data_IF_977298769503
#
_entry.id   IF_977298769503
#
_cell.length_a   1.000
_cell.length_b   1.000
_cell.length_c   1.000
_cell.angle_alpha   90.00
_cell.angle_beta   90.00
_cell.angle_gamma   90.00
#
_symmetry.space_group_name_H-M   'P 1'
#
loop_
_entity.id
_entity.type
_entity.pdbx_description
1 polymer ?
#
# COMPACT_ATOMS: atom_id res chain seq x y z
N UNK A 1 6.38 25.43 -10.26
CA UNK A 1 6.54 24.02 -9.68
C UNK A 1 5.36 23.33 -8.88
N UNK A 2 4.68 22.48 -9.81
CA UNK A 2 3.39 21.99 -8.82
C UNK A 2 3.73 21.35 -7.64
N UNK A 3 2.82 22.33 -6.42
CA UNK A 3 2.80 21.95 -5.13
C UNK A 3 1.34 20.55 -4.59
N UNK A 4 1.96 19.38 -4.82
CA UNK A 4 1.60 18.38 -4.79
C UNK A 4 1.21 18.48 -3.12
N UNK A 5 -0.25 18.25 -3.26
CA UNK A 5 -0.93 18.20 -1.93
C UNK A 5 -0.73 16.87 -1.24
N UNK A 6 0.07 16.88 -0.79
CA UNK A 6 0.74 15.53 0.54
C UNK A 6 0.15 15.79 1.83
N UNK A 7 -0.71 15.22 2.07
CA UNK A 7 -1.28 14.97 3.44
C UNK A 7 -1.75 13.47 3.96
N UNK A 8 -1.12 13.51 5.29
CA UNK A 8 -1.45 12.01 5.97
C UNK A 8 -2.49 12.69 7.07
N UNK A 9 -3.32 12.10 7.16
CA UNK A 9 -4.55 12.27 8.84
C UNK A 9 -5.05 10.63 9.29
N UNK A 10 -5.36 10.78 10.78
CA UNK A 10 -5.45 9.69 11.10
C UNK A 10 -6.95 10.40 11.80
N UNK A 11 -7.66 8.96 11.81
CA UNK A 11 -9.30 8.97 12.62
C UNK A 11 -9.34 7.31 12.72
N UNK A 12 -10.95 7.60 13.80
CA UNK A 12 -11.43 6.76 13.83
C UNK A 12 -12.37 6.47 13.39
N UNK A 13 -13.14 4.73 12.99
CA UNK A 13 -14.08 4.13 12.42
C UNK A 13 -14.96 4.29 13.30
N UNK A 14 -16.13 5.06 13.50
CA UNK A 14 -16.91 4.90 14.66
C UNK A 14 -17.84 3.44 14.27
N UNK A 15 -18.61 3.50 13.02
CA UNK A 15 -19.04 2.43 12.46
C UNK A 15 -18.41 0.98 13.16
N UNK A 16 -17.29 0.96 13.16
CA UNK A 16 -16.42 -0.54 13.35
C UNK A 16 -16.34 -0.38 14.98
N UNK A 17 -17.03 0.01 16.06
CA UNK A 17 -17.26 0.21 17.28
C UNK A 17 -17.68 -1.58 17.61
N UNK A 18 -16.55 -1.62 18.82
CA UNK A 18 -16.82 -2.99 19.47
C UNK A 18 -16.25 -2.63 20.96
N UNK A 19 -17.40 -2.91 21.68
CA UNK A 19 -17.23 -2.31 23.12
C UNK A 19 -16.68 -1.11 23.54
N UNK A 20 -16.66 0.00 22.75
CA UNK A 20 -16.60 1.21 23.49
C UNK A 20 -15.08 1.33 22.26
N UNK A 21 -14.66 0.70 22.16
CA UNK A 21 -13.23 0.20 21.45
C UNK A 21 -13.48 0.56 19.71
N UNK A 22 -12.80 1.86 18.75
CA UNK A 22 -12.55 1.89 17.97
C UNK A 22 -11.16 1.79 17.23
N UNK A 23 -11.47 1.30 15.80
CA UNK A 23 -9.71 1.28 15.37
C UNK A 23 -9.67 2.10 14.39
N UNK A 24 -8.14 2.58 14.94
CA UNK A 24 -7.95 3.81 14.35
C UNK A 24 -7.69 3.66 12.81
N UNK A 25 -7.86 4.72 11.53
CA UNK A 25 -7.56 4.53 10.01
C UNK A 25 -6.91 5.82 10.20
N UNK A 26 -5.77 5.43 9.11
CA UNK A 26 -4.73 6.09 8.53
C UNK A 26 -5.76 6.71 6.52
N UNK A 27 -5.91 8.03 6.50
CA UNK A 27 -5.50 8.56 5.42
C UNK A 27 -4.72 9.20 4.46
N UNK A 28 -4.47 9.16 3.60
CA UNK A 28 -3.66 9.64 2.65
C UNK A 28 -4.31 10.11 1.64
N UNK A 29 -3.78 11.74 1.17
CA UNK A 29 -4.34 12.55 0.14
C UNK A 29 -3.02 13.21 -0.36
N UNK A 30 -3.37 12.90 -1.89
CA UNK A 30 -2.09 13.49 -2.42
C UNK A 30 -3.16 13.89 -4.54
N UNK A 31 -3.02 15.14 -4.40
CA UNK A 31 -3.65 15.60 -5.98
C UNK A 31 -5.12 15.25 -6.31
N UNK A 32 -5.55 15.42 -4.43
CA UNK A 32 -7.24 15.20 -5.17
C UNK A 32 -7.47 13.64 -4.38
N UNK A 33 -6.94 12.86 -4.85
CA UNK A 33 -6.73 11.67 -4.72
C UNK A 33 -6.96 11.01 -3.16
N UNK A 34 -7.68 10.18 -2.61
CA UNK A 34 -7.59 9.98 -1.62
C UNK A 34 -7.51 8.16 -1.42
N UNK A 35 -6.68 7.77 0.10
CA UNK A 35 -6.47 6.06 -0.37
C UNK A 35 -6.47 6.24 1.30
N UNK A 36 -7.31 5.21 2.02
CA UNK A 36 -7.64 4.73 3.32
C UNK A 36 -6.90 3.58 3.53
N UNK A 37 -6.29 3.57 4.77
CA UNK A 37 -5.28 1.91 5.05
C UNK A 37 -5.60 1.56 7.04
N UNK A 38 -5.62 0.73 7.31
CA UNK A 38 -5.51 0.47 8.54
C UNK A 38 -4.11 0.56 9.18
N UNK A 39 -4.03 1.23 10.80
CA UNK A 39 -3.28 1.42 11.25
C UNK A 39 -2.66 -0.01 12.57
N UNK A 40 -3.46 -0.70 12.34
CA UNK A 40 -3.74 -2.05 13.16
C UNK A 40 -3.54 -1.71 14.74
N UNK A 41 -4.35 -0.53 14.77
CA UNK A 41 -4.40 0.31 16.43
C UNK A 41 -5.69 0.04 16.23
N UNK A 42 -6.13 0.11 17.99
CA UNK A 42 -7.32 0.42 18.09
C UNK A 42 -7.51 1.13 19.57
N UNK A 43 -8.35 2.14 19.77
CA UNK A 43 -8.56 3.30 21.12
C UNK A 43 -9.72 3.02 21.56
N UNK A 44 -10.07 3.12 22.95
CA UNK A 44 -11.25 3.49 23.32
C UNK A 44 -11.99 4.97 22.68
N UNK A 45 -13.20 4.83 22.22
CA UNK A 45 -13.86 6.89 21.44
C UNK A 45 -13.69 7.31 22.42
N UNK A 46 -14.08 7.53 23.68
CA UNK A 46 -13.90 8.65 24.78
C UNK A 46 -12.01 9.01 24.95
N UNK A 47 -11.11 8.35 24.53
CA UNK A 47 -10.05 8.09 24.51
C UNK A 47 -9.37 9.04 22.93
N UNK A 48 -10.22 9.34 22.33
CA UNK A 48 -9.78 10.14 20.85
C UNK A 48 -9.87 11.54 20.90
N UNK A 49 -8.78 12.36 20.39
CA UNK A 49 -9.20 13.98 20.18
C UNK A 49 -9.25 13.92 18.61
N UNK A 50 -10.91 14.40 18.41
CA UNK A 50 -11.16 14.44 16.80
C UNK A 50 -10.16 15.55 16.36
N UNK A 51 -9.87 16.96 17.07
CA UNK A 51 -9.48 17.97 17.01
C UNK A 51 -7.92 17.76 16.43
N UNK A 52 -7.37 17.20 17.27
CA UNK A 52 -5.91 16.77 17.02
C UNK A 52 -5.38 15.45 16.34
N UNK A 53 -6.30 14.84 16.27
CA UNK A 53 -6.43 13.31 14.77
C UNK A 53 -5.22 12.56 16.22
N UNK A 54 -5.74 12.50 17.48
CA UNK A 54 -4.47 11.39 18.25
C UNK A 54 -4.80 11.45 19.40
N UNK A 55 -4.42 9.89 20.11
CA UNK A 55 -5.14 9.60 21.44
C UNK A 55 -4.49 10.96 22.22
N UNK A 56 -6.00 11.08 23.33
CA UNK A 56 -5.73 11.79 24.21
C UNK A 56 -5.58 11.59 25.88
N UNK A 57 -5.21 12.73 26.45
CA UNK A 57 -4.61 11.86 27.75
C UNK A 57 -3.43 11.92 27.92
N UNK A 58 -2.02 11.60 29.12
CA UNK A 58 -1.15 10.90 29.29
C UNK A 58 -0.42 9.80 29.75
N UNK A 59 -1.59 8.85 29.98
CA UNK A 59 -1.52 7.26 30.29
C UNK A 59 -0.59 6.97 29.04
N UNK A 60 0.31 5.84 29.79
CA UNK A 60 1.26 5.18 29.03
C UNK A 60 0.55 4.38 27.57
N UNK A 61 -0.44 4.16 27.73
CA UNK A 61 -1.42 3.62 26.50
C UNK A 61 -1.80 4.35 25.20
N UNK A 62 -2.15 6.19 25.61
CA UNK A 62 -2.01 7.04 24.91
C UNK A 62 -1.14 7.30 24.27
N UNK A 63 0.19 7.38 24.88
CA UNK A 63 1.32 7.58 24.35
C UNK A 63 2.13 6.81 23.41
N UNK A 64 1.79 5.26 24.34
CA UNK A 64 2.13 4.03 23.07
C UNK A 64 1.34 4.34 21.58
N UNK A 65 0.31 4.29 21.68
CA UNK A 65 -0.79 4.84 20.58
C UNK A 65 -0.50 5.87 19.39
N UNK A 66 0.07 7.35 20.34
CA UNK A 66 0.64 8.04 19.55
C UNK A 66 1.96 8.01 18.88
N UNK A 67 2.67 7.43 19.57
CA UNK A 67 4.24 7.29 19.33
C UNK A 67 4.27 6.10 18.03
N UNK A 68 3.02 5.18 17.83
CA UNK A 68 2.93 4.50 16.92
C UNK A 68 1.70 5.27 15.62
N UNK A 69 1.42 5.84 15.51
CA UNK A 69 1.03 7.40 14.62
C UNK A 69 1.51 8.14 13.91
N UNK A 70 2.91 8.34 14.79
CA UNK A 70 4.24 8.85 14.37
C UNK A 70 4.77 8.13 13.76
N UNK A 71 5.31 7.11 13.76
CA UNK A 71 6.02 6.00 13.05
C UNK A 71 5.47 5.74 11.84
N UNK A 72 3.94 5.75 11.87
CA UNK A 72 3.46 4.92 10.71
C UNK A 72 3.40 6.08 9.62
N UNK A 73 3.06 7.60 10.46
CA UNK A 73 3.15 8.47 9.43
C UNK A 73 4.47 8.92 9.14
N UNK A 74 5.80 8.70 9.47
CA UNK A 74 6.90 9.27 9.04
C UNK A 74 7.83 7.88 8.25
N UNK A 75 7.08 6.65 8.05
CA UNK A 75 7.27 5.71 7.31
C UNK A 75 6.28 5.58 6.01
N UNK A 76 5.27 6.67 5.99
CA UNK A 76 4.27 6.72 4.99
C UNK A 76 5.07 7.91 3.86
N UNK A 77 5.19 9.26 4.76
CA UNK A 77 6.12 9.81 4.13
C UNK A 77 7.52 9.54 3.71
N UNK A 78 8.27 8.41 3.87
CA UNK A 78 9.61 8.15 3.71
C UNK A 78 9.11 7.39 2.29
N UNK A 79 8.31 6.91 2.05
CA UNK A 79 7.45 5.75 0.77
C UNK A 79 6.89 6.97 -0.01
N UNK A 80 6.39 8.03 0.49
CA UNK A 80 5.88 8.92 -0.92
C UNK A 80 7.42 9.71 -1.59
N UNK A 81 8.17 10.06 -0.32
CA UNK A 81 9.41 10.73 -1.11
C UNK A 81 10.37 9.89 -2.48
N UNK A 82 10.35 8.58 -1.31
CA UNK A 82 10.89 7.54 -2.88
C UNK A 82 10.27 7.33 -3.86
N UNK A 83 8.96 7.81 -4.12
CA UNK A 83 8.02 7.59 -5.11
C UNK A 83 8.29 8.72 -5.99
N UNK A 84 8.29 9.67 -5.13
CA UNK A 84 8.31 11.32 -5.87
C UNK A 84 9.90 11.60 -6.68
N UNK A 85 10.90 10.61 -6.14
CA UNK A 85 12.17 10.64 -6.78
C UNK A 85 12.25 9.65 -7.58
N UNK A 86 11.15 8.76 -8.52
CA UNK A 86 11.51 7.99 -9.42
C UNK A 86 10.13 8.54 -10.15
N UNK A 87 9.02 8.19 -9.99
CA UNK A 87 7.82 8.46 -10.93
C UNK A 87 7.58 9.98 -10.98
N UNK A 88 7.20 10.29 -12.68
CA UNK A 88 6.56 11.36 -12.55
C UNK A 88 5.28 11.64 -12.02
N UNK A 89 4.32 11.05 -11.59
CA UNK A 89 3.44 11.31 -11.33
C UNK A 89 2.93 10.38 -9.84
N UNK A 90 2.48 10.23 -9.10
CA UNK A 90 2.33 9.92 -7.75
C UNK A 90 0.77 10.28 -6.94
N UNK A 91 -0.04 8.73 -7.16
CA UNK A 91 -1.33 8.50 -6.60
C UNK A 91 -1.35 8.39 -4.74
N UNK A 92 -2.39 8.40 -4.10
CA UNK A 92 -2.42 8.22 -2.87
C UNK A 92 -2.44 7.03 -2.71
N UNK A 93 -2.90 6.35 -3.58
CA UNK A 93 -3.00 4.46 -3.78
C UNK A 93 -1.08 3.61 -3.92
N UNK A 94 -0.58 4.06 -4.91
CA UNK A 94 0.98 4.10 -5.06
C UNK A 94 1.44 4.34 -3.55
N UNK A 95 1.49 4.82 -3.01
CA UNK A 95 1.86 5.48 -1.59
C UNK A 95 1.14 4.35 -0.51
N UNK A 96 -0.19 4.09 -0.22
CA UNK A 96 -0.81 3.10 0.41
C UNK A 96 -0.16 1.83 -0.04
N UNK A 97 -0.22 0.96 -1.07
CA UNK A 97 0.46 0.05 -1.52
C UNK A 97 1.92 -0.53 -0.99
N UNK A 98 2.23 1.05 -1.31
CA UNK A 98 4.33 1.24 -1.00
C UNK A 98 4.52 0.81 0.64
N UNK A 99 3.49 1.36 1.38
CA UNK A 99 3.53 0.99 3.05
C UNK A 99 2.94 -0.12 3.44
N UNK A 100 2.08 -0.45 2.38
CA UNK A 100 1.48 -2.05 2.88
C UNK A 100 1.98 -3.18 2.43
N UNK A 101 3.28 -2.95 1.42
CA UNK A 101 4.17 -3.60 0.68
C UNK A 101 3.32 -4.77 -0.36
N UNK A 102 2.40 -4.30 -0.45
CA UNK A 102 1.71 -4.62 -1.68
C UNK A 102 1.89 -4.23 -3.26
N UNK A 103 2.42 -4.86 -4.33
CA UNK A 103 3.01 -4.76 -5.25
C UNK A 103 3.76 -4.66 -5.38
N UNK A 104 5.16 -4.81 -4.57
CA UNK A 104 6.53 -4.84 -5.02
C UNK A 104 7.26 -6.42 -5.57
N UNK A 105 6.31 -7.36 -4.71
CA UNK A 105 7.29 -8.85 -5.02
C UNK A 105 6.04 -9.17 -6.25
N UNK A 106 5.29 -8.81 -6.33
CA UNK A 106 4.39 -9.53 -7.56
C UNK A 106 4.80 -9.16 -8.56
N UNK A 107 4.80 -7.41 -8.75
CA UNK A 107 5.67 -6.84 -9.77
C UNK A 107 6.74 -7.05 -10.26
N UNK A 108 7.63 -7.93 -9.51
CA UNK A 108 8.63 -7.82 -9.44
C UNK A 108 8.99 -9.52 -10.31
N UNK A 109 7.88 -10.44 -9.53
CA UNK A 109 8.19 -11.79 -10.15
C UNK A 109 7.32 -11.73 -11.34
N UNK A 110 6.14 -11.22 -11.97
CA UNK A 110 5.84 -10.77 -13.46
C UNK A 110 6.60 -10.22 -14.10
N UNK A 111 7.71 -9.27 -13.80
CA UNK A 111 8.61 -8.94 -14.46
C UNK A 111 9.52 -9.89 -14.98
N UNK A 112 9.97 -10.63 -14.15
CA UNK A 112 11.10 -11.50 -14.32
C UNK A 112 10.27 -13.03 -15.31
N UNK A 113 8.79 -13.28 -14.99
CA UNK A 113 8.41 -14.04 -15.82
C UNK A 113 8.36 -13.40 -17.39
N UNK A 114 8.26 -11.75 -17.56
CA UNK A 114 7.53 -11.69 -18.74
C UNK A 114 9.47 -11.37 -19.79
N UNK A 115 10.58 -11.33 -18.74
CA UNK A 115 12.10 -11.33 -19.11
C UNK A 115 12.25 -12.40 -19.95
N UNK A 116 11.93 -13.45 -19.08
CA UNK A 116 11.56 -15.27 -19.13
C UNK A 116 10.85 -15.36 -20.51
N UNK A 117 10.17 -15.15 -20.87
CA UNK A 117 9.16 -15.45 -21.63
C UNK A 117 9.98 -14.65 -22.83
N UNK A 118 9.93 -13.23 -23.10
CA UNK A 118 10.64 -12.56 -23.93
C UNK A 118 11.56 -13.61 -24.66
N UNK A 119 12.87 -13.48 -23.65
CA UNK A 119 14.12 -14.06 -24.17
C UNK A 119 13.88 -15.99 -24.35
N UNK A 120 12.47 -16.77 -23.83
CA UNK A 120 12.50 -17.78 -24.67
C UNK A 120 11.82 -17.52 -25.82
N UNK A 121 10.76 -16.74 -26.33
CA UNK A 121 10.02 -16.86 -27.66
C UNK A 121 11.76 -16.20 -28.49
N UNK A 122 12.60 -15.60 -28.13
CA UNK A 122 14.03 -15.17 -29.57
C UNK A 122 14.69 -16.49 -29.54
N UNK A 123 14.36 -17.66 -28.84
CA UNK A 123 15.32 -18.74 -29.23
C UNK A 123 13.96 -20.16 -29.96
N UNK A 124 12.63 -19.17 -29.69
CA UNK A 124 11.88 -20.40 -30.30
C UNK A 124 12.06 -20.31 -32.03
N UNK A 125 12.87 -21.96 -32.73
CA UNK A 125 12.67 -21.76 -34.18
C UNK A 125 14.35 -22.34 -34.14
N UNK A 126 14.95 -22.07 -33.19
CA UNK A 126 16.10 -22.81 -33.05
C UNK A 126 16.44 -23.56 -32.06
N UNK A 127 16.24 -23.47 -31.01
CA UNK A 127 16.66 -24.78 -29.90
C UNK A 127 15.27 -25.15 -28.87
N UNK A 128 14.28 -24.11 -29.46
CA UNK A 128 13.11 -24.25 -28.71
C UNK A 128 11.90 -24.16 -29.53
N UNK A 129 10.92 -24.68 -28.31
CA UNK A 129 9.40 -25.25 -29.28
C UNK A 129 8.09 -24.00 -29.65
N UNK A 130 7.84 -23.51 -29.89
CA UNK A 130 6.24 -22.33 -29.87
C UNK A 130 5.08 -23.17 -28.71
N UNK A 131 5.12 -24.70 -28.74
CA UNK A 131 4.66 -25.15 -27.38
C UNK A 131 5.27 -24.81 -26.27
N UNK A 132 6.29 -25.09 -25.86
CA UNK A 132 7.00 -24.51 -24.76
C UNK A 132 6.51 -23.09 -24.12
N UNK A 133 6.77 -22.19 -25.23
CA UNK A 133 6.09 -20.76 -24.86
C UNK A 133 4.65 -20.75 -24.59
N UNK A 134 4.38 -21.36 -25.14
CA UNK A 134 2.56 -21.12 -24.95
C UNK A 134 2.41 -21.63 -23.56
N UNK A 135 2.94 -23.05 -23.05
CA UNK A 135 2.69 -22.94 -21.92
C UNK A 135 3.51 -22.83 -20.64
N UNK A 136 4.84 -21.79 -20.86
CA UNK A 136 5.00 -20.51 -19.85
C UNK A 136 3.99 -19.03 -19.71
N UNK A 137 3.79 -19.06 -20.93
CA UNK A 137 2.48 -17.74 -21.39
C UNK A 137 1.36 -18.27 -19.79
N UNK A 138 0.85 -19.30 -19.91
CA UNK A 138 0.07 -19.83 -19.18
C UNK A 138 0.03 -19.67 -17.79
N UNK A 139 1.47 -19.66 -17.45
CA UNK A 139 1.42 -19.94 -15.84
C UNK A 139 2.16 -18.51 -15.50
N UNK A 140 2.56 -17.73 -16.37
CA UNK A 140 2.58 -15.90 -16.21
C UNK A 140 1.40 -15.47 -15.96
N UNK A 141 0.14 -16.25 -17.04
CA UNK A 141 -1.29 -15.36 -17.02
C UNK A 141 -1.92 -16.05 -15.34
N UNK A 142 -1.77 -17.48 -14.87
CA UNK A 142 -2.37 -17.35 -13.44
C UNK A 142 -1.21 -16.80 -12.55
N UNK A 143 -0.27 -17.06 -12.22
CA UNK A 143 0.76 -15.70 -11.78
C UNK A 143 0.21 -14.22 -11.59
N UNK A 144 -0.50 -13.79 -12.90
CA UNK A 144 -0.78 -12.17 -12.77
C UNK A 144 -2.60 -12.31 -12.70
N UNK A 145 -3.13 -13.33 -12.68
CA UNK A 145 -4.41 -13.59 -12.59
C UNK A 145 -4.37 -13.15 -11.06
N UNK A 146 -4.10 -14.50 -10.23
CA UNK A 146 -3.85 -14.53 -8.90
C UNK A 146 -3.63 -13.32 -8.04
N UNK A 147 -2.69 -12.30 -8.86
CA UNK A 147 -2.27 -10.81 -7.89
C UNK A 147 -3.60 -10.07 -8.05
N UNK A 148 -4.34 -10.33 -9.16
CA UNK A 148 -5.33 -8.68 -8.99
C UNK A 148 -6.73 -9.42 -8.18
N UNK A 149 -6.69 -11.13 -7.97
CA UNK A 149 -7.80 -11.12 -7.29
C UNK A 149 -7.47 -10.71 -5.24
N UNK A 150 -6.06 -10.34 -4.94
CA UNK A 150 -6.48 -9.67 -3.96
C UNK A 150 -6.37 -8.38 -3.39
N UNK A 151 -7.09 -7.97 -4.81
CA UNK A 151 -7.16 -6.47 -4.82
C UNK A 151 -8.56 -5.85 -4.17
N UNK A 152 -9.19 -6.84 -4.24
CA UNK A 152 -10.74 -6.60 -3.64
C UNK A 152 -11.28 -7.21 -2.29
#
# INVERSE_FOLDING_TARGET
>A
MARSTFKVLFYVNGSKEKNGIVPIMGRVTINGTVAQFSCKQNIPKALWDVKGNRAKGKSQGARDINLALDNIKAQIIKHYQKLSDREAFVTAEMVRNAYQGIGSEYETLIRAFDKDCANFLKRVGKDRTIGTYKVMMRARNYVAASAVRWDC
#
